data_IF_869033882436
#
_entry.id   IF_869033882436
#
_cell.length_a   1.000
_cell.length_b   1.000
_cell.length_c   1.000
_cell.angle_alpha   90.00
_cell.angle_beta   90.00
_cell.angle_gamma   90.00
#
_symmetry.space_group_name_H-M   'P 1'
#
loop_
_entity.id
_entity.type
_entity.pdbx_description
1 polymer ?
#
# COMPACT_ATOMS: atom_id res chain seq x y z
N UNK A 1 18.04 -10.72 -92.49
CA UNK A 1 16.81 -10.51 -91.71
C UNK A 1 17.61 -10.62 -90.31
N UNK A 2 18.37 -10.13 -89.88
CA UNK A 2 19.01 -10.17 -88.45
C UNK A 2 18.63 -8.98 -87.87
N UNK A 3 17.98 -7.39 -88.45
CA UNK A 3 17.88 -6.63 -87.92
C UNK A 3 16.20 -6.26 -87.45
N UNK A 4 15.97 -7.01 -87.68
CA UNK A 4 14.27 -6.89 -87.47
C UNK A 4 14.08 -7.80 -85.63
N UNK A 5 14.52 -8.66 -85.80
CA UNK A 5 14.88 -9.80 -84.30
C UNK A 5 15.47 -8.72 -83.64
N UNK A 6 16.24 -8.19 -83.42
CA UNK A 6 17.38 -7.90 -82.52
C UNK A 6 16.46 -6.56 -82.34
N UNK A 7 15.82 -5.52 -82.93
CA UNK A 7 14.64 -4.31 -82.61
C UNK A 7 13.42 -4.57 -82.10
N UNK A 8 12.55 -6.22 -82.26
CA UNK A 8 12.02 -6.72 -81.22
C UNK A 8 11.98 -7.29 -79.93
N UNK A 9 13.68 -7.48 -79.81
CA UNK A 9 14.17 -8.15 -78.37
C UNK A 9 14.71 -7.26 -77.52
N UNK A 10 14.72 -5.71 -78.53
CA UNK A 10 14.92 -4.25 -77.69
C UNK A 10 13.17 -4.04 -77.13
N UNK A 11 12.85 -4.06 -78.03
CA UNK A 11 11.04 -3.28 -77.36
C UNK A 11 10.77 -4.36 -76.39
N UNK A 12 11.00 -5.52 -76.54
CA UNK A 12 10.51 -6.78 -75.11
C UNK A 12 11.00 -6.20 -73.98
N UNK A 13 11.79 -5.89 -74.11
CA UNK A 13 13.37 -5.66 -73.34
C UNK A 13 13.29 -3.78 -71.98
N UNK A 14 12.85 -3.39 -73.12
CA UNK A 14 12.25 -1.88 -72.63
C UNK A 14 10.78 -2.18 -71.94
N UNK A 15 9.77 -2.82 -72.29
CA UNK A 15 8.90 -2.97 -71.68
C UNK A 15 8.33 -3.40 -70.25
N UNK A 16 9.27 -4.55 -70.50
CA UNK A 16 9.29 -5.16 -68.84
C UNK A 16 10.22 -4.09 -68.23
N UNK A 17 11.41 -3.52 -68.56
CA UNK A 17 11.72 -2.89 -67.75
C UNK A 17 10.87 -1.70 -67.15
N UNK A 18 9.82 -0.98 -68.18
CA UNK A 18 9.00 0.05 -67.46
C UNK A 18 7.82 -0.54 -66.68
N UNK A 19 7.62 -1.78 -66.94
CA UNK A 19 6.84 -3.01 -65.91
C UNK A 19 7.44 -3.20 -64.96
N UNK A 20 8.72 -2.64 -64.26
CA UNK A 20 9.59 -3.23 -63.47
C UNK A 20 9.55 -2.31 -62.52
N UNK A 21 10.17 -0.98 -63.65
CA UNK A 21 10.19 0.76 -62.56
C UNK A 21 9.05 0.91 -62.04
N UNK A 22 7.70 0.72 -62.61
CA UNK A 22 6.46 1.04 -62.21
C UNK A 22 6.08 -0.10 -60.74
N UNK A 23 6.91 -1.05 -60.74
CA UNK A 23 6.18 -2.56 -59.76
C UNK A 23 7.03 -1.27 -58.78
N UNK A 24 8.38 -1.51 -58.95
CA UNK A 24 9.14 -0.60 -57.70
C UNK A 24 9.12 0.66 -57.01
N UNK A 25 8.46 1.67 -58.06
CA UNK A 25 7.99 3.02 -57.39
C UNK A 25 6.72 2.53 -56.57
N UNK A 26 5.73 1.57 -56.82
CA UNK A 26 4.77 1.68 -55.96
C UNK A 26 5.30 0.87 -54.69
N UNK A 27 6.55 0.00 -54.76
CA UNK A 27 6.91 -0.87 -53.48
C UNK A 27 7.51 0.11 -52.69
N UNK A 28 8.16 1.04 -52.90
CA UNK A 28 8.81 2.36 -52.68
C UNK A 28 8.09 3.48 -51.88
N UNK A 29 6.91 3.74 -52.41
CA UNK A 29 5.65 4.54 -52.10
C UNK A 29 5.02 3.90 -51.01
N UNK A 30 5.12 2.72 -51.00
CA UNK A 30 4.21 1.73 -49.92
C UNK A 30 5.65 1.41 -48.98
N UNK A 31 6.60 1.42 -49.01
CA UNK A 31 7.66 1.51 -47.69
C UNK A 31 7.62 3.04 -47.45
N UNK A 32 7.98 4.07 -47.95
CA UNK A 32 8.07 5.32 -47.48
C UNK A 32 6.48 5.72 -46.48
N UNK A 33 5.61 4.97 -46.49
CA UNK A 33 4.45 5.61 -46.11
C UNK A 33 4.27 4.25 -44.91
N UNK A 34 4.88 3.27 -44.82
CA UNK A 34 4.88 2.66 -43.69
C UNK A 34 6.15 3.04 -42.71
N UNK A 35 7.44 3.66 -43.54
CA UNK A 35 8.19 4.43 -42.64
C UNK A 35 7.70 5.61 -41.90
N UNK A 36 7.25 6.20 -42.57
CA UNK A 36 6.74 7.39 -41.75
C UNK A 36 5.55 6.54 -40.60
N UNK A 37 4.65 5.85 -40.51
CA UNK A 37 3.90 5.31 -39.53
C UNK A 37 4.50 5.02 -38.41
N UNK A 38 5.50 4.17 -38.75
CA UNK A 38 6.27 4.22 -37.51
C UNK A 38 7.24 4.69 -36.69
N UNK A 39 7.53 5.76 -37.76
CA UNK A 39 8.18 7.03 -36.95
C UNK A 39 7.59 7.90 -35.74
N UNK A 40 6.09 7.83 -36.57
CA UNK A 40 5.07 8.29 -35.85
C UNK A 40 4.65 7.37 -34.12
N UNK A 41 4.54 6.32 -34.41
CA UNK A 41 4.34 5.19 -33.11
C UNK A 41 5.60 5.55 -32.68
N UNK A 42 6.81 5.35 -33.31
CA UNK A 42 8.09 5.45 -32.33
C UNK A 42 8.30 6.88 -31.34
N UNK A 43 7.71 8.15 -31.78
CA UNK A 43 7.38 9.73 -31.56
C UNK A 43 6.53 9.64 -30.09
N UNK A 44 5.22 8.50 -30.40
CA UNK A 44 4.28 8.32 -29.36
C UNK A 44 4.85 7.58 -28.06
N UNK A 45 6.06 6.61 -28.07
CA UNK A 45 6.02 5.29 -27.15
C UNK A 45 6.70 6.43 -26.64
N UNK A 46 7.83 7.19 -27.38
CA UNK A 46 8.56 8.19 -26.21
C UNK A 46 8.34 9.19 -25.46
N UNK A 47 7.36 9.42 -26.21
CA UNK A 47 6.49 10.39 -25.25
C UNK A 47 5.67 9.58 -23.69
N UNK A 48 5.36 8.46 -24.22
CA UNK A 48 4.48 7.56 -22.83
C UNK A 48 5.98 7.04 -22.07
N UNK A 49 7.36 7.08 -22.47
CA UNK A 49 8.10 6.62 -22.06
C UNK A 49 8.45 8.26 -20.97
N UNK A 50 8.64 8.62 -21.43
CA UNK A 50 8.54 10.59 -20.81
C UNK A 50 7.62 10.42 -19.78
N UNK A 51 6.73 10.25 -19.67
CA UNK A 51 5.87 10.41 -18.72
C UNK A 51 5.68 8.95 -18.00
N UNK A 52 6.08 8.03 -18.16
CA UNK A 52 6.06 7.10 -16.98
C UNK A 52 7.38 7.15 -16.15
N UNK A 53 8.48 7.77 -16.81
CA UNK A 53 9.67 8.45 -16.12
C UNK A 53 9.22 9.11 -15.22
N UNK A 54 8.72 10.31 -15.39
CA UNK A 54 8.09 11.71 -15.11
C UNK A 54 7.47 10.91 -13.60
N UNK A 55 6.39 10.01 -13.81
CA UNK A 55 5.30 9.32 -12.40
C UNK A 55 6.11 8.46 -11.93
N UNK A 56 7.38 7.90 -12.06
CA UNK A 56 8.34 6.92 -11.20
C UNK A 56 9.06 7.77 -10.35
N UNK A 57 9.28 8.87 -11.16
CA UNK A 57 10.37 9.50 -10.04
C UNK A 57 9.47 10.27 -9.04
N UNK A 58 8.25 11.01 -9.17
CA UNK A 58 7.35 11.56 -7.90
C UNK A 58 6.70 10.59 -7.39
N UNK A 59 6.49 9.17 -7.72
CA UNK A 59 6.29 8.12 -6.94
C UNK A 59 7.65 7.67 -5.54
N UNK A 60 9.13 8.07 -6.23
CA UNK A 60 10.05 7.93 -5.77
C UNK A 60 10.21 9.09 -4.70
N UNK A 61 9.51 10.16 -4.94
CA UNK A 61 9.61 11.34 -4.28
C UNK A 61 8.73 11.46 -2.97
N UNK A 62 7.65 10.74 -3.20
CA UNK A 62 6.63 10.34 -2.25
C UNK A 62 6.77 9.57 -1.34
N UNK A 63 7.53 8.41 -1.83
CA UNK A 63 7.76 7.02 -1.01
C UNK A 63 9.29 7.83 0.03
N UNK A 64 9.86 8.29 -0.74
CA UNK A 64 11.03 8.80 0.31
C UNK A 64 10.42 9.76 1.63
N UNK A 65 9.49 10.89 1.20
CA UNK A 65 9.17 11.78 2.20
C UNK A 65 7.96 10.87 2.87
N UNK A 66 7.41 9.68 2.60
CA UNK A 66 6.70 8.98 4.04
C UNK A 66 7.62 8.53 4.34
N UNK A 67 8.82 7.94 4.36
CA UNK A 67 9.74 6.94 5.05
C UNK A 67 10.45 7.88 5.76
N UNK A 68 10.40 9.90 5.58
CA UNK A 68 10.81 10.55 6.50
C UNK A 68 10.28 10.91 7.17
N UNK A 69 8.82 10.82 7.47
CA UNK A 69 8.22 11.24 7.79
C UNK A 69 7.60 9.44 9.02
N UNK A 70 7.64 8.16 8.67
CA UNK A 70 7.78 7.22 9.33
C UNK A 70 9.36 7.19 10.39
N UNK A 71 9.98 7.74 10.47
CA UNK A 71 11.88 7.75 10.84
C UNK A 71 11.34 8.67 12.16
N UNK A 72 10.71 10.21 11.29
CA UNK A 72 10.07 11.25 12.87
C UNK A 72 9.40 10.50 13.72
N UNK A 73 8.35 10.04 13.08
CA UNK A 73 7.15 8.96 13.92
C UNK A 73 8.05 8.10 15.21
N UNK A 74 8.28 7.54 14.06
CA UNK A 74 9.55 6.19 15.37
C UNK A 74 10.03 7.37 16.28
N UNK A 75 10.91 8.33 16.32
CA UNK A 75 11.99 8.93 17.38
C UNK A 75 11.07 9.75 18.47
N UNK A 76 9.77 10.26 17.74
CA UNK A 76 8.15 11.05 18.41
C UNK A 76 8.43 9.56 19.57
N UNK A 77 7.83 8.66 18.99
CA UNK A 77 7.33 7.87 20.09
C UNK A 77 8.44 7.09 21.16
N UNK A 78 9.63 6.70 20.43
CA UNK A 78 10.77 6.50 20.90
C UNK A 78 10.83 7.48 22.26
N UNK A 79 11.19 9.11 22.12
CA UNK A 79 10.76 10.03 22.85
C UNK A 79 9.67 9.61 23.97
N UNK A 80 8.58 9.48 23.61
CA UNK A 80 7.58 10.04 24.31
C UNK A 80 7.33 8.09 25.55
N UNK A 81 7.64 7.42 25.01
CA UNK A 81 7.96 5.81 26.01
C UNK A 81 9.24 6.25 26.87
N UNK A 82 10.24 7.15 26.59
CA UNK A 82 11.52 7.33 27.32
C UNK A 82 11.34 8.32 28.39
N UNK A 83 9.87 9.06 27.79
CA UNK A 83 9.55 10.47 28.92
C UNK A 83 8.66 9.33 29.68
N UNK A 84 7.67 8.57 29.60
CA UNK A 84 7.11 7.48 30.24
C UNK A 84 7.85 6.79 31.36
N UNK A 85 9.22 6.35 30.75
CA UNK A 85 10.21 5.40 32.18
C UNK A 85 10.66 6.44 32.57
N UNK A 86 11.70 7.97 32.29
CA UNK A 86 12.44 8.29 33.09
C UNK A 86 11.87 9.84 33.84
N UNK A 87 10.63 10.23 32.84
CA UNK A 87 9.46 10.60 33.92
C UNK A 87 9.38 9.44 34.67
N UNK A 88 9.62 9.31 35.88
CA UNK A 88 9.05 9.36 37.41
C UNK A 88 8.32 10.73 37.71
N UNK A 89 7.91 11.34 36.81
CA UNK A 89 6.74 12.45 37.27
C UNK A 89 5.72 11.46 38.50
N UNK A 90 5.52 12.33 39.24
CA UNK A 90 4.14 11.50 40.19
C UNK A 90 3.01 11.46 39.66
N UNK A 91 3.13 10.35 38.21
CA UNK A 91 1.67 10.13 37.45
C UNK A 91 1.79 9.12 37.61
N UNK A 92 2.18 8.38 39.40
CA UNK A 92 1.45 7.00 39.54
C UNK A 92 -0.12 8.18 39.62
N UNK A 93 -1.27 7.32 38.87
CA UNK A 93 -2.45 7.89 39.28
C UNK A 93 -2.05 7.50 40.89
N UNK A 94 -2.16 8.50 41.72
CA UNK A 94 -2.14 7.91 43.24
C UNK A 94 -2.41 6.23 43.25
N UNK A 95 -1.44 5.57 43.41
CA UNK A 95 -1.70 4.09 43.30
C UNK A 95 -2.67 4.18 44.82
N UNK A 96 -3.45 4.59 45.19
CA UNK A 96 -4.72 4.12 45.38
C UNK A 96 -4.08 2.60 45.76
N UNK A 97 -3.58 1.71 46.59
CA UNK A 97 -3.45 1.00 47.12
C UNK A 97 -4.87 0.05 46.94
N UNK A 98 -5.22 -0.37 45.39
CA UNK A 98 -6.65 -0.82 45.41
C UNK A 98 -6.55 -2.07 46.21
N UNK A 99 -7.21 -1.99 47.21
CA UNK A 99 -7.51 -3.31 47.86
C UNK A 99 -8.36 -4.12 46.57
N UNK A 100 -7.48 -5.03 46.40
CA UNK A 100 -8.40 -5.86 45.77
C UNK A 100 -9.54 -6.10 46.30
N UNK A 101 -10.69 -5.91 45.60
CA UNK A 101 -11.88 -6.38 45.86
C UNK A 101 -12.41 -7.56 46.83
N UNK A 102 -13.35 -7.22 47.83
CA UNK A 102 -13.78 -8.53 48.55
C UNK A 102 -14.48 -9.15 47.89
N UNK A 103 -14.31 -11.06 48.57
CA UNK A 103 -14.79 -11.81 47.54
C UNK A 103 -16.17 -11.72 47.54
N UNK A 104 -16.80 -12.31 46.69
CA UNK A 104 -18.52 -12.21 47.07
C UNK A 104 -19.05 -13.32 47.04
N UNK A 105 -19.60 -13.79 48.29
CA UNK A 105 -20.04 -14.99 48.69
C UNK A 105 -21.55 -15.75 48.51
N UNK A 106 -22.19 -14.67 47.40
CA UNK A 106 -23.86 -14.63 46.75
C UNK A 106 -24.47 -14.88 47.19
N UNK A 107 -24.56 -13.45 48.72
CA UNK A 107 -25.47 -13.17 49.43
C UNK A 107 -26.17 -11.93 48.43
N UNK A 108 -27.52 -12.69 48.09
CA UNK A 108 -28.82 -12.34 47.66
C UNK A 108 -29.55 -10.61 48.06
N UNK A 109 -28.47 -9.91 48.09
CA UNK A 109 -28.82 -8.57 48.36
C UNK A 109 -28.37 -7.59 47.55
N UNK A 110 -29.39 -6.95 47.11
CA UNK A 110 -29.12 -6.05 45.77
C UNK A 110 -27.78 -4.95 46.14
N UNK A 111 -27.82 -4.22 47.61
CA UNK A 111 -26.63 -3.24 47.52
C UNK A 111 -25.64 -3.94 47.52
N UNK A 112 -25.44 -5.27 48.29
CA UNK A 112 -24.27 -5.69 48.29
C UNK A 112 -23.98 -6.22 46.58
N UNK A 113 -24.44 -6.65 46.14
CA UNK A 113 -24.54 -7.00 44.63
C UNK A 113 -23.85 -5.91 43.90
N UNK A 114 -24.48 -4.24 44.16
CA UNK A 114 -24.55 -3.30 43.11
C UNK A 114 -22.73 -2.54 43.68
N UNK A 115 -22.54 -2.91 45.03
CA UNK A 115 -21.02 -2.58 45.45
C UNK A 115 -20.19 -3.11 44.92
N UNK A 116 -20.25 -5.05 44.96
CA UNK A 116 -19.53 -5.35 44.61
C UNK A 116 -19.19 -4.66 43.09
N UNK A 117 -20.09 -4.93 42.29
CA UNK A 117 -19.88 -5.16 40.67
C UNK A 117 -19.26 -3.78 40.41
N UNK A 118 -19.57 -2.59 41.31
CA UNK A 118 -18.91 -1.35 41.11
C UNK A 118 -16.93 -1.37 41.64
N UNK A 119 -16.98 -2.16 42.71
CA UNK A 119 -15.60 -2.45 43.00
C UNK A 119 -14.90 -3.10 42.30
N UNK A 120 -15.30 -3.76 41.70
CA UNK A 120 -14.74 -5.27 39.79
C UNK A 120 -14.64 -3.82 39.25
N UNK A 121 -15.49 -3.55 38.69
CA UNK A 121 -15.02 -2.32 37.66
C UNK A 121 -14.35 -1.55 37.40
N UNK A 122 -14.45 -0.55 38.92
CA UNK A 122 -13.47 0.09 39.43
C UNK A 122 -11.80 -0.22 39.29
N UNK A 123 -11.76 -1.71 39.74
CA UNK A 123 -10.32 -2.23 39.73
C UNK A 123 -9.57 -2.89 38.23
N UNK A 124 -10.82 -3.12 37.58
CA UNK A 124 -10.52 -3.61 36.17
C UNK A 124 -10.03 -2.47 35.31
N UNK A 125 -10.63 -1.22 35.75
CA UNK A 125 -10.35 -0.11 34.61
C UNK A 125 -9.20 0.51 35.71
N UNK A 126 -8.71 0.62 36.68
CA UNK A 126 -7.25 0.82 37.41
C UNK A 126 -6.39 0.03 36.94
N UNK A 127 -6.48 -1.37 36.89
CA UNK A 127 -5.48 -1.99 36.00
C UNK A 127 -5.38 -2.24 34.19
N UNK A 128 -5.89 -1.42 34.01
CA UNK A 128 -5.82 -1.33 32.17
C UNK A 128 -5.54 -2.58 31.43
N UNK A 129 -6.61 -3.38 32.04
CA UNK A 129 -6.33 -4.68 31.46
C UNK A 129 -7.95 -4.56 29.92
N UNK A 130 -6.86 -4.39 29.38
CA UNK A 130 -7.83 -4.53 28.10
C UNK A 130 -7.87 -5.95 27.12
N UNK A 131 -8.48 -6.62 27.79
CA UNK A 131 -9.20 -8.07 27.30
C UNK A 131 -10.20 -8.95 28.01
N UNK A 132 -11.74 -9.00 27.35
CA UNK A 132 -12.29 -9.75 28.32
C UNK A 132 -11.93 -11.59 28.18
N UNK A 133 -11.14 -12.04 28.33
CA UNK A 133 -10.80 -12.94 28.89
C UNK A 133 -9.82 -13.08 30.38
N UNK A 134 -9.32 -12.24 30.38
CA UNK A 134 -8.77 -11.54 31.68
C UNK A 134 -9.52 -10.97 32.78
N UNK A 135 -10.24 -10.43 32.07
CA UNK A 135 -11.40 -9.78 32.99
C UNK A 135 -12.47 -10.79 33.71
N UNK A 136 -12.87 -11.77 32.52
CA UNK A 136 -13.83 -12.63 32.90
C UNK A 136 -13.30 -13.60 34.05
N UNK A 137 -11.44 -14.07 33.73
CA UNK A 137 -11.05 -15.00 35.16
C UNK A 137 -10.53 -13.97 36.30
N UNK A 138 -10.96 -12.60 35.82
CA UNK A 138 -10.38 -12.10 37.16
C UNK A 138 -11.80 -11.79 37.80
N UNK A 139 -12.72 -11.69 37.34
CA UNK A 139 -14.00 -11.55 38.09
C UNK A 139 -14.35 -12.71 38.96
N UNK A 140 -13.86 -14.63 38.13
CA UNK A 140 -14.15 -15.29 38.61
C UNK A 140 -13.42 -15.87 40.18
N UNK A 141 -11.89 -15.00 40.08
CA UNK A 141 -11.46 -15.17 41.46
C UNK A 141 -11.93 -14.24 42.47
N UNK A 142 -12.88 -13.65 41.91
CA UNK A 142 -13.63 -12.76 43.31
C UNK A 142 -14.45 -13.36 43.54
N UNK A 143 -15.48 -14.28 43.30
CA UNK A 143 -16.41 -15.27 43.78
C UNK A 143 -16.13 -16.19 44.67
N UNK A 144 -17.04 -16.66 45.63
CA UNK A 144 -16.62 -17.39 46.63
C UNK A 144 -17.95 -18.09 46.63
N UNK A 145 -17.89 -19.32 47.93
CA UNK A 145 -19.22 -19.36 48.33
C UNK A 145 -20.51 -20.17 47.69
N UNK A 146 -21.90 -19.43 48.02
CA UNK A 146 -22.92 -19.77 46.68
C UNK A 146 -22.84 -18.88 45.58
N UNK A 147 -21.61 -17.93 45.28
CA UNK A 147 -21.65 -17.46 43.55
C UNK A 147 -21.04 -18.05 43.01
N UNK A 148 -20.37 -19.39 42.99
CA UNK A 148 -19.23 -19.97 42.06
C UNK A 148 -20.04 -21.34 41.81
#
# INVERSE_FOLDING_TARGET
>A
MGTSQGQEDLTEMVNKLATDVTTNEEALGNAAESFGKMKDEMKVLREQVADLVAMNRALTDTVTALQAEVKELQVKNCTLQRQISVGGGDDRPTRVDVQRPAKYNGTRDSQVIDNFLFQVEYYLDLQGVMGDDFQVKTVAMLLEGDAV
#
